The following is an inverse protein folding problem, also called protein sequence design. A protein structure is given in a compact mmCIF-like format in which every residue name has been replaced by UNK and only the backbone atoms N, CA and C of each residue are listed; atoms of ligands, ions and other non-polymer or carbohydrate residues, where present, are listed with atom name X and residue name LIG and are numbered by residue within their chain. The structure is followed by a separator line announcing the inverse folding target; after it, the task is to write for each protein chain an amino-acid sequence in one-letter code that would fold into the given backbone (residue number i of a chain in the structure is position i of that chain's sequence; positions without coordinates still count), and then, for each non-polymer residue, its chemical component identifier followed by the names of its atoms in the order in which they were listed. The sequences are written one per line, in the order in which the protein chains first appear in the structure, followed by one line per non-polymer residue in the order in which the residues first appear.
data_IF_710297826902
#
_entry.id   IF_710297826902
#
_cell.length_a   1.000
_cell.length_b   1.000
_cell.length_c   1.000
_cell.angle_alpha   90.00
_cell.angle_beta   90.00
_cell.angle_gamma   90.00
#
_symmetry.space_group_name_H-M   'P 1'
#
loop_
_entity.id
_entity.type
_entity.pdbx_description
1 polymer ?
#
# COMPACT_ATOMS: atom_id res chain seq x y z
N UNK A 1 -8.97 5.59 12.84
CA UNK A 1 -8.49 6.02 11.52
C UNK A 1 -9.52 6.93 10.76
N UNK A 2 -10.15 7.86 10.09
CA UNK A 2 -11.09 8.79 9.83
C UNK A 2 -10.46 8.79 8.15
N UNK A 3 -11.49 8.28 7.17
CA UNK A 3 -10.89 9.12 5.62
C UNK A 3 -11.81 10.23 5.54
N UNK A 4 -10.90 11.60 4.82
CA UNK A 4 -11.55 12.57 4.25
C UNK A 4 -11.68 12.37 3.32
N UNK A 5 -12.20 13.21 2.02
CA UNK A 5 -12.35 13.22 0.82
C UNK A 5 -13.24 14.52 0.28
N UNK A 6 -12.36 15.10 -0.85
CA UNK A 6 -13.09 15.69 -1.28
C UNK A 6 -14.13 15.42 -2.55
N UNK A 7 -15.35 15.89 -2.14
CA UNK A 7 -16.17 15.46 -3.12
C UNK A 7 -15.92 15.63 -4.67
N UNK A 8 -15.71 17.23 -5.02
CA UNK A 8 -15.27 16.88 -6.23
C UNK A 8 -14.31 16.44 -6.81
N UNK A 9 -13.37 15.97 -6.40
CA UNK A 9 -12.46 15.24 -7.20
C UNK A 9 -12.43 13.88 -6.79
N UNK A 10 -13.20 13.13 -5.79
CA UNK A 10 -14.08 12.07 -5.44
C UNK A 10 -15.20 11.36 -7.06
N UNK A 11 -15.82 12.57 -7.09
CA UNK A 11 -16.63 12.73 -8.72
C UNK A 11 -15.50 12.89 -9.66
N UNK A 12 -14.69 13.45 -10.02
CA UNK A 12 -13.84 13.10 -10.65
C UNK A 12 -13.23 12.04 -10.98
N UNK A 13 -12.82 11.43 -9.76
CA UNK A 13 -12.21 9.99 -10.24
C UNK A 13 -13.54 8.83 -10.61
N UNK A 14 -14.22 9.22 -10.33
CA UNK A 14 -16.03 8.42 -10.57
C UNK A 14 -16.35 8.80 -11.96
N UNK A 15 -16.10 9.27 -12.42
CA UNK A 15 -16.47 10.32 -13.93
C UNK A 15 -15.67 9.38 -14.87
N UNK A 16 -14.24 8.89 -14.52
CA UNK A 16 -13.09 8.53 -15.16
C UNK A 16 -13.40 6.94 -15.12
N UNK A 17 -14.06 6.58 -13.99
CA UNK A 17 -14.25 4.78 -13.67
C UNK A 17 -14.05 4.61 -12.23
N UNK A 18 -14.85 3.20 -12.26
CA UNK A 18 -15.28 3.20 -10.52
C UNK A 18 -13.84 2.24 -10.09
N UNK A 19 -12.91 1.72 -11.22
CA UNK A 19 -11.28 1.59 -10.82
C UNK A 19 -10.63 2.41 -9.93
N UNK A 20 -10.82 3.72 -10.62
CA UNK A 20 -10.13 5.10 -9.93
C UNK A 20 -10.68 5.43 -8.63
N UNK A 21 -11.75 5.01 -8.54
CA UNK A 21 -12.22 5.19 -6.93
C UNK A 21 -11.78 4.18 -5.66
N UNK A 22 -11.98 2.75 -6.53
CA UNK A 22 -11.67 1.82 -5.35
C UNK A 22 -10.06 1.35 -5.07
N UNK A 23 -9.42 2.30 -6.52
CA UNK A 23 -7.80 1.95 -6.18
C UNK A 23 -7.49 3.38 -4.89
N UNK A 24 -7.95 4.49 -5.15
CA UNK A 24 -7.53 5.58 -3.98
C UNK A 24 -8.11 4.86 -2.75
N UNK A 25 -9.01 4.62 -2.69
CA UNK A 25 -9.76 4.21 -1.60
C UNK A 25 -8.77 3.08 -0.43
N UNK A 26 -8.54 2.01 -1.83
CA UNK A 26 -7.38 0.93 -1.53
C UNK A 26 -6.68 1.50 -0.92
N UNK A 27 -5.58 2.41 -1.81
CA UNK A 27 -4.00 2.89 -1.28
C UNK A 27 -3.90 3.90 0.33
N UNK A 28 -5.19 4.02 0.67
CA UNK A 28 -5.53 4.89 1.57
C UNK A 28 -5.43 3.58 3.10
N UNK A 29 -6.29 2.81 2.77
CA UNK A 29 -6.34 1.66 3.36
C UNK A 29 -5.11 0.70 3.75
N UNK A 30 -3.98 0.81 2.78
CA UNK A 30 -2.71 -0.23 2.81
C UNK A 30 -2.06 1.45 3.53
N UNK A 31 -2.15 2.54 3.72
CA UNK A 31 -1.51 3.81 4.48
C UNK A 31 -1.98 2.87 5.74
N UNK A 32 -3.06 3.02 5.99
CA UNK A 32 -3.46 2.14 7.27
C UNK A 32 -2.58 0.77 8.08
N UNK A 33 -2.44 0.25 6.80
CA UNK A 33 -2.30 -1.12 7.42
C UNK A 33 -0.98 -0.93 7.87
N UNK A 34 -0.13 -0.36 6.62
CA UNK A 34 1.65 -0.31 6.88
C UNK A 34 1.74 0.79 7.97
N UNK A 35 0.77 1.35 8.58
CA UNK A 35 1.58 2.55 9.70
C UNK A 35 2.14 3.19 9.47
N UNK A 36 1.78 3.72 8.22
CA UNK A 36 2.87 4.77 7.57
C UNK A 36 2.86 6.29 7.73
N UNK A 37 1.74 6.71 8.67
CA UNK A 37 1.55 7.73 9.45
C UNK A 37 2.19 7.64 10.71
N UNK A 38 2.66 6.60 11.22
CA UNK A 38 3.26 6.77 12.34
C UNK A 38 4.62 6.11 12.55
N UNK A 39 4.60 5.93 11.27
CA UNK A 39 6.62 5.34 11.30
C UNK A 39 7.62 5.91 10.39
N UNK A 40 7.08 7.59 10.03
CA UNK A 40 8.03 8.65 9.41
C UNK A 40 8.99 8.74 10.44
N UNK A 41 9.41 8.86 11.74
CA UNK A 41 10.10 9.35 12.80
C UNK A 41 10.98 10.47 12.63
N UNK A 42 12.07 10.63 11.80
CA UNK A 42 13.02 12.38 11.55
C UNK A 42 13.04 12.41 10.21
N UNK A 43 12.78 11.05 9.41
CA UNK A 43 12.41 11.27 7.69
C UNK A 43 11.73 12.59 6.96
N UNK A 44 13.17 12.94 6.17
CA UNK A 44 12.18 14.20 5.37
C UNK A 44 11.01 13.37 4.98
N UNK A 45 9.70 14.95 5.41
CA UNK A 45 8.38 14.74 5.35
C UNK A 45 7.96 14.11 3.52
N UNK A 46 8.58 15.13 2.82
CA UNK A 46 8.00 15.09 1.26
C UNK A 46 8.23 13.96 0.81
N UNK A 47 10.05 13.16 1.08
CA UNK A 47 10.79 12.04 0.58
C UNK A 47 10.11 10.72 1.44
N UNK A 48 9.57 11.36 2.59
CA UNK A 48 8.78 9.68 2.77
C UNK A 48 7.47 9.56 2.47
N UNK A 49 6.74 10.87 2.39
CA UNK A 49 5.41 10.72 1.85
C UNK A 49 5.48 9.72 0.33
N UNK A 50 6.24 10.49 -0.89
CA UNK A 50 6.56 9.70 -1.82
C UNK A 50 6.73 8.46 -1.72
N UNK A 51 7.38 7.77 -1.21
CA UNK A 51 8.23 6.83 -0.88
C UNK A 51 7.01 5.93 -0.30
N UNK A 52 6.39 6.42 0.35
CA UNK A 52 4.83 5.61 0.90
C UNK A 52 4.06 5.32 -0.35
N UNK A 53 3.97 5.82 -1.11
CA UNK A 53 2.62 6.35 -2.34
C UNK A 53 3.31 5.29 -2.97
N UNK A 54 4.69 5.69 -3.20
CA UNK A 54 5.47 4.35 -4.41
C UNK A 54 5.13 2.69 -4.14
N UNK A 55 5.25 2.55 -2.55
CA UNK A 55 5.41 1.39 -2.32
C UNK A 55 3.80 0.72 -2.52
N UNK A 56 3.03 1.41 -1.84
CA UNK A 56 1.04 1.49 -1.75
C UNK A 56 1.05 1.20 -3.38
N UNK A 57 1.29 2.10 -4.37
CA UNK A 57 1.12 1.98 -6.03
C UNK A 57 2.06 0.35 -6.24
N UNK A 58 2.96 0.35 -5.65
CA UNK A 58 3.38 -1.10 -6.40
C UNK A 58 3.06 -2.13 -6.32
N UNK A 59 2.34 -2.31 -5.03
CA UNK A 59 1.26 -3.07 -4.75
C UNK A 59 -0.27 -3.03 -5.15
N UNK A 60 -0.32 -2.44 -5.24
CA UNK A 60 -2.00 -2.21 -6.24
C UNK A 60 -1.46 -2.79 -7.33
N UNK A 61 -0.68 -2.37 -8.16
CA UNK A 61 0.24 -2.45 -9.35
C UNK A 61 0.06 -4.36 -9.75
N UNK A 62 0.47 -4.51 -8.80
CA UNK A 62 0.94 -6.14 -8.52
C UNK A 62 -0.33 -7.24 -8.43
N UNK A 63 -1.17 -6.36 -7.93
CA UNK A 63 -2.72 -7.27 -7.93
C UNK A 63 -3.11 -7.99 -8.63
N UNK A 64 -3.49 -7.15 -10.02
CA UNK A 64 -3.94 -7.51 -11.46
C UNK A 64 -5.58 -7.47 -10.90
N UNK A 65 -6.17 -7.21 -9.77
CA UNK A 65 -7.80 -7.41 -9.43
C UNK A 65 -8.83 -6.70 -10.71
N UNK A 66 -8.96 -6.78 -11.25
CA UNK A 66 -10.38 -6.31 -11.97
C UNK A 66 -10.33 -5.06 -11.81
N UNK A 67 -11.01 -5.02 -10.20
CA UNK A 67 -11.59 -3.82 -9.31
C UNK A 67 -10.80 -2.72 -9.15
N UNK A 68 -9.27 -2.66 -9.59
CA UNK A 68 -8.24 -2.02 -9.09
C UNK A 68 -7.22 -1.79 -9.94
N UNK A 69 -7.40 -2.86 -10.51
CA UNK A 69 -6.08 -2.41 -12.14
C UNK A 69 -6.10 -1.57 -12.87
N UNK A 70 -5.20 -1.07 -13.29
CA UNK A 70 -5.04 0.53 -14.34
C UNK A 70 -3.17 -0.48 -14.74
N UNK A 71 -3.47 -0.31 -15.60
CA UNK A 71 -1.86 -0.56 -16.64
C UNK A 71 -1.05 0.53 -16.04
N UNK A 72 -0.08 -0.10 -15.30
CA UNK A 72 1.03 1.52 -15.13
C UNK A 72 1.14 1.85 -16.28
N UNK A 73 1.87 2.96 -15.96
CA UNK A 73 2.53 3.88 -17.39
C UNK A 73 4.14 3.87 -17.64
N UNK A 74 4.51 3.76 -18.63
CA UNK A 74 5.91 3.22 -18.92
C UNK A 74 6.66 3.63 -17.96
N UNK A 75 6.53 5.24 -17.18
CA UNK A 75 7.51 5.90 -16.33
C UNK A 75 7.83 5.44 -14.82
N UNK A 76 6.01 4.39 -14.37
CA UNK A 76 6.51 4.06 -13.51
C UNK A 76 6.73 2.69 -13.60
N UNK A 77 6.04 1.79 -14.59
CA UNK A 77 7.42 0.64 -14.57
C UNK A 77 8.65 0.65 -14.75
N UNK A 78 8.82 1.45 -15.57
CA UNK A 78 10.84 2.05 -15.20
C UNK A 78 11.30 2.27 -14.26
N UNK A 79 10.46 3.07 -13.21
CA UNK A 79 10.64 3.27 -11.01
C UNK A 79 10.45 2.00 -10.60
N UNK A 80 9.60 1.22 -11.30
CA UNK A 80 9.68 -0.43 -10.19
C UNK A 80 10.78 -1.32 -10.53
N UNK A 81 11.09 -1.04 -12.39
CA UNK A 81 12.52 -1.93 -12.49
C UNK A 81 13.81 -1.19 -11.95
N UNK A 82 13.86 -0.08 -11.86
CA UNK A 82 15.43 0.97 -11.36
C UNK A 82 15.43 0.37 -9.85
N UNK A 83 14.43 0.40 -8.79
CA UNK A 83 13.74 0.15 -7.62
C UNK A 83 14.45 -1.18 -7.15
N UNK A 84 13.61 -2.41 -8.24
CA UNK A 84 13.69 -3.72 -7.71
C UNK A 84 14.98 -4.00 -8.12
N UNK A 85 16.12 -3.51 -8.66
CA UNK A 85 17.21 -3.76 -8.67
C UNK A 85 18.10 -3.90 -7.67
N UNK A 86 17.39 -2.91 -6.78
CA UNK A 86 18.39 -2.82 -5.40
C UNK A 86 17.57 -3.38 -4.06
N UNK A 87 16.34 -3.70 -4.18
CA UNK A 87 15.30 -3.53 -3.36
C UNK A 87 14.90 -5.26 -3.62
N UNK A 88 14.77 -6.33 -2.46
CA UNK A 88 14.06 -7.42 -3.32
C UNK A 88 12.50 -7.02 -3.01
N UNK A 89 11.86 -6.13 -1.70
CA UNK A 89 10.82 -5.66 -1.55
C UNK A 89 10.82 -4.28 -1.52
N UNK A 90 9.72 -3.43 -2.29
CA UNK A 90 9.61 -2.32 -2.20
C UNK A 90 8.72 -1.85 -1.59
N UNK A 91 9.75 -1.61 0.31
CA UNK A 91 9.25 -0.90 1.08
C UNK A 91 9.40 0.65 1.38
N UNK A 92 8.47 0.99 2.06
CA UNK A 92 8.78 2.91 2.19
C UNK A 92 10.08 3.09 2.81
N UNK A 93 10.43 2.80 3.39
CA UNK A 93 11.88 2.57 4.01
C UNK A 93 12.99 2.51 3.46
N UNK A 94 12.69 1.34 2.70
CA UNK A 94 13.66 0.91 1.43
C UNK A 94 13.80 2.19 0.26
N UNK A 95 12.60 2.35 -0.57
CA UNK A 95 12.68 3.06 -1.03
C UNK A 95 13.01 4.58 -0.67
N UNK A 96 12.49 5.23 0.33
CA UNK A 96 13.18 6.47 0.70
C UNK A 96 14.60 6.90 0.66
N UNK A 97 15.27 5.30 1.05
CA UNK A 97 17.21 5.44 1.26
C UNK A 97 17.40 5.31 -0.24
N UNK A 98 16.66 5.02 -0.83
CA UNK A 98 16.70 5.22 -2.66
C UNK A 98 16.50 6.73 -3.00
N UNK A 99 15.75 6.92 -2.93
CA UNK A 99 15.12 8.38 -3.31
C UNK A 99 16.20 9.10 -3.12
N UNK A 100 16.53 9.23 -1.52
CA UNK A 100 17.75 9.93 -1.12
C UNK A 100 18.98 9.90 -1.55
N UNK A 101 19.30 8.66 -2.23
CA UNK A 101 20.72 8.06 -2.44
C UNK A 101 20.73 9.10 -3.98
N UNK A 102 19.76 9.38 -4.73
CA UNK A 102 19.46 9.61 -6.38
C UNK A 102 19.75 11.08 -6.32
N UNK A 103 19.46 11.42 -4.97
CA UNK A 103 19.76 13.05 -4.89
C UNK A 103 19.37 14.00 -6.02
N UNK A 104 17.88 13.85 -6.15
CA UNK A 104 17.13 13.80 -7.23
C UNK A 104 16.65 15.40 -6.91
N UNK A 105 17.09 16.08 -8.26
CA UNK A 105 17.25 17.29 -8.84
C UNK A 105 15.20 18.34 -8.27
N UNK A 106 14.70 19.29 -8.34
CA UNK A 106 13.19 19.79 -8.50
C UNK A 106 12.06 18.93 -9.62
N UNK A 107 12.82 19.00 -10.49
CA UNK A 107 12.35 18.67 -11.59
C UNK A 107 11.80 17.03 -11.84
N UNK A 108 13.11 16.30 -11.44
CA UNK A 108 12.83 14.49 -11.40
C UNK A 108 11.59 14.70 -9.57
N UNK A 109 11.94 15.29 -8.67
CA UNK A 109 11.24 15.19 -7.79
C UNK A 109 9.72 15.25 -8.34
N UNK A 110 9.31 16.47 -9.22
CA UNK A 110 7.98 16.68 -9.34
C UNK A 110 7.79 15.69 -10.35
N UNK A 111 8.59 15.80 -11.30
CA UNK A 111 7.54 14.29 -12.47
C UNK A 111 7.49 13.14 -11.43
N UNK A 112 7.85 12.51 -10.29
CA UNK A 112 7.58 11.45 -9.63
C UNK A 112 6.65 11.56 -8.53
N UNK A 113 6.46 12.84 -8.38
CA UNK A 113 5.24 13.18 -7.19
C UNK A 113 4.15 13.21 -8.05
N UNK A 114 4.36 13.74 -9.73
CA UNK A 114 2.47 14.14 -10.61
C UNK A 114 2.52 12.41 -10.58
N UNK A 115 3.36 11.46 -11.05
CA UNK A 115 2.99 10.14 -11.25
C UNK A 115 2.68 9.28 -9.65
N UNK A 116 2.78 9.56 -9.19
CA UNK A 116 2.72 8.62 -8.02
C UNK A 116 1.99 8.72 -6.46
N UNK A 117 1.76 10.81 -6.23
CA UNK A 117 1.13 11.16 -4.90
C UNK A 117 -0.49 10.71 -5.86
N UNK A 118 -1.14 10.24 -4.65
CA UNK A 118 -2.99 9.63 -4.93
C UNK A 118 -3.72 10.75 -4.20
N UNK A 119 -2.77 10.72 -2.66
CA UNK A 119 -4.16 11.50 -1.84
C UNK A 119 -2.74 12.60 -1.17
N UNK A 120 -3.58 13.39 -0.12
CA UNK A 120 -2.93 14.20 0.63
C UNK A 120 -2.48 14.05 1.71
N UNK A 121 -1.51 13.96 2.26
CA UNK A 121 -1.01 13.24 3.63
C UNK A 121 -0.75 14.36 4.60
N UNK A 122 -1.30 15.48 4.60
CA UNK A 122 -1.49 16.52 5.51
C UNK A 122 -1.72 16.41 7.09
N UNK A 123 -3.07 15.37 7.25
CA UNK A 123 -3.33 15.37 8.11
C UNK A 123 -2.60 13.75 9.23
N UNK A 124 -1.34 13.08 8.40
CA UNK A 124 -0.43 12.25 8.80
C UNK A 124 -0.20 12.97 10.43
N UNK A 125 0.27 14.71 10.44
CA UNK A 125 0.71 14.85 11.66
C UNK A 125 0.02 14.84 12.45
N UNK A 126 0.79 14.12 13.59
CA UNK A 126 0.93 13.95 14.97
C UNK A 126 -0.15 15.30 15.40
N UNK A 127 -1.49 14.43 15.65
CA UNK A 127 -2.13 15.60 16.66
C UNK A 127 -1.46 15.56 18.13
N UNK A 128 -1.28 16.51 19.31
CA UNK A 128 -0.75 16.40 20.32
C UNK A 128 -1.29 15.46 21.24
N UNK A 129 -0.65 14.38 21.58
CA UNK A 129 -2.05 13.27 22.22
C UNK A 129 -2.04 13.99 23.58
N UNK A 130 -3.08 13.72 23.93
CA UNK A 130 -3.77 14.24 25.22
C UNK A 130 -3.44 12.50 26.01
N UNK A 131 -2.48 13.13 27.27
CA UNK A 131 -2.37 11.73 28.12
C UNK A 131 -2.73 10.49 28.37
N UNK A 132 -4.40 10.75 28.10
CA UNK A 132 -4.98 9.32 28.03
C UNK A 132 -5.40 8.77 26.74
N UNK A 133 -4.93 8.82 25.85
CA UNK A 133 -5.42 8.08 25.12
C UNK A 133 -4.35 7.28 24.43
N UNK A 134 -5.19 6.18 24.46
CA UNK A 134 -4.03 4.77 24.14
C UNK A 134 -3.05 5.26 22.76
N UNK A 135 -1.97 4.65 22.31
CA UNK A 135 -1.34 4.86 21.27
C UNK A 135 -1.87 4.54 20.28
N UNK A 136 -2.59 4.70 18.70
CA UNK A 136 -2.91 4.23 17.44
C UNK A 136 -2.57 2.81 17.03
N UNK A 137 -1.13 3.02 16.87
CA UNK A 137 0.17 2.05 16.93
C UNK A 137 -0.62 0.49 17.72
N UNK A 138 -0.83 0.69 18.94
CA UNK A 138 -1.16 -0.60 19.81
C UNK A 138 -2.72 -1.47 19.36
N UNK A 139 -3.36 -0.05 19.05
CA UNK A 139 -4.78 -1.06 18.67
C UNK A 139 -4.75 -1.22 17.35
N UNK A 140 -3.81 -0.88 16.11
CA UNK A 140 -3.69 -2.01 14.83
C UNK A 140 -2.56 -2.44 15.12
N UNK A 141 -1.58 -2.58 15.92
CA UNK A 141 -1.05 -4.03 15.89
C UNK A 141 -1.86 -4.94 16.35
N UNK A 142 -2.87 -4.86 17.17
CA UNK A 142 -3.59 -5.69 17.58
C UNK A 142 -4.68 -6.31 16.60
N UNK A 143 -5.44 -5.30 15.91
CA UNK A 143 -5.93 -5.85 14.59
C UNK A 143 -5.40 -6.51 13.87
N UNK A 144 -3.93 -6.40 13.41
CA UNK A 144 -2.53 -6.56 12.17
C UNK A 144 -2.64 -8.29 13.15
N UNK A 145 -1.97 -8.22 13.88
CA UNK A 145 -2.42 -9.77 15.06
C UNK A 145 -3.15 -11.07 14.75
N UNK A 146 -4.86 -10.14 14.71
CA UNK A 146 -5.82 -10.76 14.51
C UNK A 146 -6.25 -10.86 13.19
N UNK A 147 -6.02 -10.46 12.09
CA UNK A 147 -5.54 -10.25 11.16
C UNK A 147 -4.89 -11.44 10.14
N UNK A 148 -3.69 -11.64 11.00
CA UNK A 148 -2.67 -12.38 10.78
C UNK A 148 -2.99 -13.81 11.06
N UNK A 149 -3.54 -13.71 12.14
CA UNK A 149 -4.12 -15.13 13.04
C UNK A 149 -5.05 -15.72 12.07
N UNK A 150 -6.29 -15.10 11.37
CA UNK A 150 -7.40 -15.62 10.59
C UNK A 150 -6.91 -16.06 9.21
N UNK A 151 -5.74 -15.17 8.75
CA UNK A 151 -5.26 -15.48 7.73
C UNK A 151 -4.70 -16.95 7.36
N UNK A 152 -3.92 -17.33 8.75
CA UNK A 152 -3.07 -18.30 9.12
C UNK A 152 -3.73 -19.79 8.69
N UNK A 153 -5.43 -19.74 9.81
CA UNK A 153 -6.37 -20.40 9.95
C UNK A 153 -6.79 -20.41 8.40
N UNK A 154 -7.14 -19.60 7.51
CA UNK A 154 -7.43 -19.61 6.48
C UNK A 154 -7.12 -20.55 5.20
N UNK A 155 -5.43 -20.50 5.40
CA UNK A 155 -4.09 -21.32 4.78
C UNK A 155 -4.50 -22.20 5.19
N UNK A 156 -4.55 -22.75 6.36
CA UNK A 156 -4.59 -24.10 7.31
C UNK A 156 -5.93 -25.12 6.79
N UNK A 157 -6.74 -24.12 6.24
CA UNK A 157 -8.14 -24.94 6.23
C UNK A 157 -8.01 -25.12 4.50
N UNK A 158 -7.73 -24.74 3.64
CA UNK A 158 -7.40 -24.43 2.24
C UNK A 158 -6.18 -25.74 2.08
N UNK A 159 -5.32 -26.13 2.55
CA UNK A 159 -4.33 -27.16 2.70
C UNK A 159 -5.43 -28.54 2.92
N UNK A 160 -6.13 -28.35 4.42
CA UNK A 160 -7.20 -29.41 4.08
C UNK A 160 -7.79 -30.31 2.68
N UNK A 161 -8.48 -29.26 2.48
CA UNK A 161 -9.62 -29.49 1.36
C UNK A 161 -8.96 -30.19 -0.14
N UNK A 162 -7.49 -29.41 -0.09
CA UNK A 162 -6.73 -29.90 -1.26
C UNK A 162 -6.16 -31.34 -1.04
N UNK A 163 -6.16 -31.54 0.29
CA UNK A 163 -5.53 -33.19 0.28
C UNK A 163 -6.38 -33.96 0.09
N UNK A 164 -7.74 -33.55 0.66
CA UNK A 164 -8.84 -34.76 0.52
C UNK A 164 -9.29 -35.07 -1.24
N UNK A 165 -9.38 -34.09 -1.82
CA UNK A 165 -9.54 -34.06 -3.36
C UNK A 165 -8.49 -34.96 -3.85
N UNK A 166 -7.24 -34.90 -3.59
CA UNK A 166 -6.10 -35.51 -4.29
C UNK A 166 -6.10 -36.63 -3.63
N UNK A 167 -6.47 -37.36 -2.43
CA UNK A 167 -6.72 -38.64 -1.86
C UNK A 167 -8.20 -39.39 -2.59
N UNK A 168 -9.33 -38.71 -3.22
CA UNK A 168 -10.21 -38.84 -4.00
C UNK A 168 -9.81 -39.18 -5.14
N UNK A 169 -9.21 -38.45 -6.01
CA UNK A 169 -8.77 -38.72 -7.51
C UNK A 169 -7.75 -39.79 -7.56
N UNK A 170 -7.17 -40.46 -6.40
CA UNK A 170 -6.67 -41.52 -6.29
C UNK A 170 -7.28 -42.85 -6.31
N UNK A 171 -8.75 -42.88 -5.58
CA UNK A 171 -9.18 -44.00 -5.60
C UNK A 171 -10.30 -44.43 -6.53
N UNK A 172 -10.35 -43.28 -7.36
CA UNK A 172 -11.40 -43.43 -8.52
C UNK A 172 -10.57 -43.69 -9.80
N UNK A 173 -9.23 -44.10 -9.73
CA UNK A 173 -8.02 -44.62 -10.82
C UNK A 173 -7.90 -46.06 -10.29
N UNK A 174 -8.07 -46.69 -9.37
CA UNK A 174 -8.08 -47.97 -9.38
C UNK A 174 -9.14 -48.54 -9.19
#
# INVERSE_FOLDING_TARGET
YSIYYHPEYLMGLYRRGRVHVNRAYLHMVLHCLFCHMDTRGKRAEDYWNLACDIAMESIIDGMYQKCVHISPTPFRREIYLRLGKRLKVLTAEGIYRELQAMELNEQQYMRLASEFIVDDHRYWKEEKRSPNQQPRKNKWDKNREQMQAKMETFAKGNSNDNGDLLEQGRAENR
#
